data_IF_384634901958
#
_entry.id   IF_384634901958
#
_cell.length_a   1.000
_cell.length_b   1.000
_cell.length_c   1.000
_cell.angle_alpha   90.00
_cell.angle_beta   90.00
_cell.angle_gamma   90.00
#
_symmetry.space_group_name_H-M   'P 1'
#
loop_
_entity.id
_entity.type
_entity.pdbx_description
1 polymer ?
#
# COMPACT_ATOMS: atom_id res chain seq x y z
N UNK A 1 -14.38 -2.29 31.00
CA UNK A 1 -14.31 -3.51 30.50
C UNK A 1 -14.00 -3.50 29.13
N UNK A 2 -13.08 -3.07 28.54
CA UNK A 2 -12.64 -2.96 27.29
C UNK A 2 -12.36 -4.09 26.92
N UNK A 3 -12.89 -3.93 26.05
CA UNK A 3 -13.38 -5.98 25.19
C UNK A 3 -11.85 -5.57 23.83
N UNK A 4 -10.45 -6.45 24.40
CA UNK A 4 -9.68 -6.56 23.48
C UNK A 4 -10.33 -6.79 22.18
N UNK A 5 -10.65 -6.12 20.93
CA UNK A 5 -11.00 -6.70 19.49
C UNK A 5 -9.50 -6.97 19.34
N UNK A 6 -9.52 -8.58 19.23
CA UNK A 6 -8.53 -9.72 18.67
C UNK A 6 -7.91 -8.89 17.14
N UNK A 7 -6.45 -8.89 16.85
CA UNK A 7 -6.20 -8.46 15.78
C UNK A 7 -5.53 -9.98 14.92
N UNK A 8 -6.34 -11.01 15.73
CA UNK A 8 -6.20 -12.32 15.00
C UNK A 8 -6.65 -12.27 13.82
N UNK A 9 -4.98 -12.68 12.82
CA UNK A 9 -5.92 -13.33 11.48
C UNK A 9 -6.40 -13.93 11.50
N UNK A 10 -7.68 -14.56 10.47
CA UNK A 10 -8.11 -15.96 10.61
C UNK A 10 -7.27 -16.98 9.91
N UNK A 11 -7.31 -18.18 10.10
CA UNK A 11 -6.67 -19.03 9.44
C UNK A 11 -7.52 -19.53 7.68
N UNK A 12 -6.07 -19.74 7.22
CA UNK A 12 -5.97 -19.73 5.22
C UNK A 12 -7.46 -20.79 5.22
N UNK A 13 -7.71 -20.11 4.31
CA UNK A 13 -8.87 -21.14 3.80
C UNK A 13 -8.66 -22.41 2.96
N UNK A 14 -8.83 -23.59 3.04
CA UNK A 14 -8.54 -24.68 2.39
C UNK A 14 -8.73 -24.51 0.68
N UNK A 15 -7.86 -24.61 0.36
CA UNK A 15 -8.01 -24.67 -1.04
C UNK A 15 -6.83 -23.81 -2.40
N UNK A 16 -5.76 -22.82 -1.70
CA UNK A 16 -4.98 -22.34 -2.43
C UNK A 16 -3.45 -22.89 -1.57
N UNK A 17 -2.54 -23.53 -2.93
CA UNK A 17 -0.95 -23.33 -2.77
C UNK A 17 -0.52 -22.03 -2.33
N UNK A 18 -0.89 -21.06 -1.49
CA UNK A 18 -0.51 -19.95 -1.07
C UNK A 18 0.24 -19.91 0.21
N UNK A 19 1.84 -19.81 0.63
CA UNK A 19 2.18 -19.77 2.11
C UNK A 19 1.49 -18.64 2.67
N UNK A 20 0.55 -19.25 3.68
CA UNK A 20 0.28 -17.89 5.02
C UNK A 20 1.26 -17.12 5.05
N UNK A 21 1.28 -16.09 4.37
CA UNK A 21 2.56 -15.06 5.07
C UNK A 21 2.93 -14.71 6.36
N UNK A 22 3.30 -15.30 7.00
CA UNK A 22 3.86 -15.46 8.27
C UNK A 22 4.20 -14.28 8.69
N UNK A 23 3.32 -13.12 9.37
CA UNK A 23 3.98 -12.13 9.51
C UNK A 23 4.91 -12.12 10.56
N UNK A 24 6.27 -11.44 10.76
CA UNK A 24 7.57 -10.92 11.42
C UNK A 24 6.69 -10.81 12.51
N UNK A 25 7.61 -11.71 13.61
CA UNK A 25 8.00 -11.79 15.31
C UNK A 25 7.47 -10.05 15.44
N UNK A 26 6.62 -9.61 16.14
CA UNK A 26 6.08 -8.65 16.94
C UNK A 26 5.48 -7.78 15.57
N UNK A 27 5.24 -7.81 14.37
CA UNK A 27 4.25 -7.53 13.36
C UNK A 27 2.72 -6.90 14.00
N UNK A 28 2.28 -7.89 14.43
CA UNK A 28 0.77 -7.71 15.33
C UNK A 28 0.83 -6.56 16.02
N UNK A 29 1.44 -6.60 16.78
CA UNK A 29 2.09 -5.35 18.02
C UNK A 29 2.26 -3.98 17.43
N UNK A 30 3.21 -4.05 16.66
CA UNK A 30 3.48 -2.72 15.58
C UNK A 30 2.38 -2.35 14.70
N UNK A 31 1.71 -3.27 14.23
CA UNK A 31 0.16 -2.98 13.79
C UNK A 31 -1.27 -2.35 14.36
N UNK A 32 -0.85 -3.05 15.69
CA UNK A 32 -1.85 -2.32 16.92
C UNK A 32 -1.51 -0.82 17.00
N UNK A 33 -0.15 -0.86 17.32
CA UNK A 33 0.49 0.21 18.09
C UNK A 33 -0.02 1.70 16.61
N UNK A 34 0.23 1.07 15.69
CA UNK A 34 0.09 2.02 14.27
C UNK A 34 -1.18 2.60 14.19
N UNK A 35 -2.51 1.44 14.45
CA UNK A 35 -3.88 2.08 14.58
C UNK A 35 -4.35 2.77 15.95
N UNK A 36 -3.67 2.60 17.07
CA UNK A 36 -3.93 3.81 17.73
C UNK A 36 -3.06 5.03 17.45
N UNK A 37 -1.70 5.34 17.19
CA UNK A 37 -1.48 6.41 16.86
C UNK A 37 -2.33 6.91 15.40
N UNK A 38 -3.03 6.34 14.12
CA UNK A 38 -3.73 6.64 13.40
C UNK A 38 -4.75 7.60 14.20
N UNK A 39 -5.19 6.94 14.98
CA UNK A 39 -7.00 6.88 15.43
C UNK A 39 -6.38 8.17 16.58
N UNK A 40 -5.39 8.56 17.07
CA UNK A 40 -5.16 9.75 17.86
C UNK A 40 -4.87 11.10 16.99
N UNK A 41 -3.92 10.74 15.84
CA UNK A 41 -3.49 11.99 14.97
C UNK A 41 -5.32 12.37 14.14
N UNK A 42 -5.97 11.04 13.89
CA UNK A 42 -7.02 11.88 13.14
C UNK A 42 -8.06 12.72 13.18
N UNK A 43 -8.11 12.32 15.40
CA UNK A 43 -8.90 13.90 15.91
C UNK A 43 -8.56 15.35 15.43
N UNK A 44 -7.29 15.36 14.95
CA UNK A 44 -6.62 17.20 14.84
C UNK A 44 -6.64 17.02 12.90
N UNK A 45 -6.11 15.88 12.37
CA UNK A 45 -5.96 15.80 11.11
C UNK A 45 -6.57 15.04 9.98
N UNK A 46 -7.83 14.33 10.41
CA UNK A 46 -8.15 13.58 9.48
C UNK A 46 -7.74 13.28 8.28
N UNK A 47 -6.90 12.55 8.70
CA UNK A 47 -5.98 11.38 8.31
C UNK A 47 -6.45 10.11 6.99
N UNK A 48 -7.92 10.08 7.79
CA UNK A 48 -8.88 9.12 7.50
C UNK A 48 -10.54 9.22 8.06
N UNK A 49 -11.56 9.02 6.82
CA UNK A 49 -12.76 8.96 7.33
C UNK A 49 -12.69 7.78 8.27
N UNK A 50 -11.84 6.86 8.32
CA UNK A 50 -12.82 6.04 8.96
C UNK A 50 -12.43 5.99 10.71
N UNK A 51 -12.99 6.51 11.83
CA UNK A 51 -13.17 6.33 12.86
C UNK A 51 -13.01 5.06 13.77
N UNK A 52 -14.05 4.06 13.31
CA UNK A 52 -14.41 2.95 14.24
C UNK A 52 -13.28 1.68 13.82
N UNK A 53 -12.52 1.37 15.30
CA UNK A 53 -11.07 -0.03 15.35
C UNK A 53 -11.44 -0.56 14.75
N UNK A 54 -12.54 -1.60 14.69
CA UNK A 54 -12.85 -2.66 13.91
C UNK A 54 -13.05 -2.06 12.62
N UNK A 55 -13.29 -1.53 11.73
CA UNK A 55 -13.20 -1.04 10.50
C UNK A 55 -11.84 -0.57 10.15
N UNK A 56 -10.65 0.26 11.15
CA UNK A 56 -9.52 0.48 10.83
C UNK A 56 -8.31 -0.65 10.79
N UNK A 57 -8.67 -1.92 11.65
CA UNK A 57 -8.53 -3.14 11.17
C UNK A 57 -8.80 -3.48 9.55
N UNK A 58 -9.78 -3.61 9.41
CA UNK A 58 -10.18 -4.26 8.04
C UNK A 58 -10.14 -3.64 6.63
N UNK A 59 -10.46 -2.15 6.75
CA UNK A 59 -10.18 -1.29 5.90
C UNK A 59 -8.79 -0.91 5.48
N UNK A 60 -7.75 -1.03 6.46
CA UNK A 60 -6.19 -0.16 6.52
C UNK A 60 -5.36 -1.36 6.42
N UNK A 61 -5.27 -2.18 7.38
CA UNK A 61 -4.17 -3.04 7.96
C UNK A 61 -5.01 -4.61 7.30
N UNK A 62 -5.73 -5.43 7.07
CA UNK A 62 -6.09 -6.56 6.37
C UNK A 62 -6.05 -5.52 4.83
N UNK A 63 -6.60 -4.70 4.42
CA UNK A 63 -6.54 -4.65 2.60
C UNK A 63 -5.43 -4.42 2.39
N UNK A 64 -4.39 -3.82 3.04
CA UNK A 64 -3.01 -3.59 2.57
C UNK A 64 -2.46 -4.61 2.63
N UNK A 65 -2.33 -5.79 3.55
CA UNK A 65 -1.75 -7.51 3.94
C UNK A 65 -2.10 -7.76 2.84
N UNK A 66 -3.51 -8.09 2.58
CA UNK A 66 -3.96 -8.86 1.07
C UNK A 66 -2.96 -8.17 0.12
N UNK A 67 -2.27 -7.65 -0.20
CA UNK A 67 -1.77 -7.43 -1.34
C UNK A 67 0.07 -8.00 -1.55
N UNK A 68 0.39 -8.81 -0.21
CA UNK A 68 1.35 -9.36 -0.09
C UNK A 68 1.64 -10.20 -1.23
N UNK A 69 0.69 -11.35 -1.27
CA UNK A 69 1.02 -12.20 -2.45
C UNK A 69 1.20 -11.96 -3.71
N UNK A 70 1.05 -10.73 -3.81
CA UNK A 70 0.95 -10.09 -5.64
C UNK A 70 2.00 -9.12 -5.69
N UNK A 71 3.15 -8.81 -4.54
CA UNK A 71 4.20 -8.35 -4.36
C UNK A 71 5.29 -9.29 -5.29
N UNK A 72 6.51 -8.91 -5.83
CA UNK A 72 7.62 -10.07 -5.65
C UNK A 72 8.02 -10.38 -4.72
N UNK A 73 8.76 -12.30 -4.66
CA UNK A 73 8.77 -12.68 -4.08
C UNK A 73 10.91 -12.19 -4.11
N UNK A 74 11.11 -11.35 -3.73
CA UNK A 74 12.66 -10.94 -3.73
C UNK A 74 12.65 -10.10 -2.38
N UNK A 75 14.32 -10.32 -1.92
CA UNK A 75 14.56 -9.57 -0.67
C UNK A 75 15.01 -8.24 -1.64
N UNK A 76 15.20 -6.89 -0.70
CA UNK A 76 15.39 -5.48 -0.70
C UNK A 76 14.67 -5.04 -2.09
N UNK A 77 13.09 -5.55 -1.75
CA UNK A 77 12.49 -4.47 -2.85
C UNK A 77 12.25 -3.22 -2.65
N UNK A 78 12.74 -2.43 -3.27
CA UNK A 78 12.25 -1.19 -3.13
C UNK A 78 10.88 -0.51 -3.63
N UNK A 79 9.89 -0.22 -2.92
CA UNK A 79 8.40 0.31 -2.92
C UNK A 79 8.32 1.45 -2.62
N UNK A 80 7.77 2.27 -3.75
CA UNK A 80 7.11 3.50 -3.84
C UNK A 80 5.64 3.33 -3.24
N UNK A 81 5.14 4.09 -2.35
CA UNK A 81 3.67 4.36 -2.11
C UNK A 81 3.47 5.73 -2.49
N UNK A 82 2.13 6.03 -3.39
CA UNK A 82 2.12 7.70 -3.86
C UNK A 82 0.76 7.72 -3.60
N UNK A 83 0.89 8.66 -2.66
CA UNK A 83 -0.60 9.41 -2.43
C UNK A 83 -0.54 8.63 -1.15
N UNK A 84 -0.01 8.20 -0.16
CA UNK A 84 0.14 7.51 0.74
C UNK A 84 -1.07 7.80 2.26
N UNK A 85 -1.38 8.72 2.51
CA UNK A 85 -2.39 9.38 2.74
C UNK A 85 -1.99 9.42 4.57
N UNK A 86 -2.69 8.37 5.47
CA UNK A 86 -2.57 8.18 6.91
C UNK A 86 -1.52 6.81 6.82
N UNK A 87 -0.45 6.58 6.08
CA UNK A 87 0.73 5.60 5.74
C UNK A 87 0.26 4.47 5.21
N UNK A 88 -1.02 4.05 4.21
CA UNK A 88 -1.77 3.02 3.79
C UNK A 88 -1.99 3.13 2.49
N UNK A 89 -1.09 2.23 1.78
CA UNK A 89 -0.54 0.67 2.21
C UNK A 89 0.71 0.43 2.63
N UNK A 90 1.56 1.77 2.83
CA UNK A 90 2.76 1.50 2.85
C UNK A 90 3.56 1.12 4.42
N UNK A 91 2.77 1.60 5.34
CA UNK A 91 3.31 1.18 6.74
C UNK A 91 2.82 -0.06 7.00
N UNK A 92 1.29 -0.93 6.53
CA UNK A 92 1.47 -1.87 6.51
C UNK A 92 2.31 -3.02 6.35
N UNK A 93 2.76 -2.57 5.25
CA UNK A 93 3.56 -3.46 4.07
C UNK A 93 4.65 -3.33 4.87
N UNK A 94 5.35 -2.39 5.32
CA UNK A 94 6.44 -2.09 5.30
C UNK A 94 6.81 -2.68 6.87
N UNK A 95 6.02 -3.15 7.88
CA UNK A 95 5.99 -3.88 9.14
C UNK A 95 6.13 -5.14 8.66
N UNK A 96 5.73 -5.64 7.44
CA UNK A 96 5.35 -7.20 7.27
C UNK A 96 6.15 -7.38 6.20
N UNK A 97 7.20 -6.18 5.75
CA UNK A 97 7.74 -6.89 5.23
C UNK A 97 9.50 -6.08 5.55
N UNK A 98 9.79 -6.94 6.40
CA UNK A 98 11.56 -5.54 7.08
C UNK A 98 12.28 -5.41 6.11
N UNK A 99 12.36 -6.76 5.56
CA UNK A 99 13.77 -6.83 4.34
C UNK A 99 13.62 -5.98 3.11
N UNK A 100 12.51 -5.13 2.92
CA UNK A 100 11.95 -4.32 1.70
C UNK A 100 11.97 -2.82 2.28
N UNK A 101 12.33 -1.67 1.28
CA UNK A 101 12.67 -0.84 1.75
C UNK A 101 10.92 0.52 0.76
N UNK A 102 10.61 1.23 1.76
CA UNK A 102 9.60 1.89 1.21
C UNK A 102 10.01 3.63 1.50
N UNK A 103 9.51 4.10 0.24
CA UNK A 103 8.94 5.64 0.15
C UNK A 103 7.75 5.49 0.36
N UNK A 104 7.25 6.49 1.28
CA UNK A 104 5.77 6.85 1.22
C UNK A 104 6.01 8.52 1.15
N UNK A 105 4.92 8.63 -0.13
CA UNK A 105 4.87 10.33 -0.57
C UNK A 105 3.49 10.44 -0.46
N UNK A 106 3.03 11.19 -0.33
CA UNK A 106 2.49 12.32 -0.16
C UNK A 106 2.41 14.20 -0.29
N UNK A 107 1.54 14.61 -1.52
CA UNK A 107 2.18 16.20 -1.25
C UNK A 107 1.22 16.92 0.10
N UNK A 108 0.49 16.41 0.93
CA UNK A 108 -0.02 16.65 2.16
C UNK A 108 1.15 16.69 3.20
N UNK A 109 1.78 17.88 3.84
CA UNK A 109 2.84 17.86 4.76
C UNK A 109 2.32 16.90 5.83
N UNK A 110 1.30 17.65 6.83
CA UNK A 110 0.58 16.92 7.83
C UNK A 110 0.08 15.57 7.63
N UNK A 111 -0.14 14.86 6.55
CA UNK A 111 -0.38 13.52 6.33
C UNK A 111 1.31 12.85 6.18
N UNK A 112 2.27 13.50 5.98
CA UNK A 112 3.81 13.32 6.18
C UNK A 112 4.06 13.36 7.08
N UNK A 113 3.70 14.41 8.19
CA UNK A 113 4.28 14.37 9.62
C UNK A 113 3.99 13.51 10.25
N UNK A 114 2.29 12.54 10.24
CA UNK A 114 1.96 11.57 11.29
C UNK A 114 2.73 10.52 10.03
N UNK A 115 2.65 9.94 9.53
CA UNK A 115 4.35 9.06 8.73
C UNK A 115 5.29 9.35 9.34
N UNK A 116 5.98 10.00 9.54
CA UNK A 116 7.04 10.12 10.18
C UNK A 116 7.34 9.85 11.26
N UNK A 117 6.44 10.34 12.49
CA UNK A 117 6.10 10.48 13.42
C UNK A 117 6.06 8.52 13.67
N UNK A 118 4.82 7.94 12.92
CA UNK A 118 4.62 6.64 12.94
C UNK A 118 5.82 5.46 12.82
N UNK A 119 6.89 6.19 11.45
CA UNK A 119 8.01 5.34 11.47
C UNK A 119 9.06 5.06 12.29
N UNK A 120 8.88 6.62 13.03
CA UNK A 120 10.08 6.77 14.72
C UNK A 120 9.55 5.91 15.23
N UNK A 121 8.06 5.83 15.83
CA UNK A 121 7.54 5.38 17.16
C UNK A 121 7.36 4.24 17.19
N UNK A 122 6.83 3.53 15.63
CA UNK A 122 6.93 1.92 15.42
C UNK A 122 8.35 1.26 15.31
N UNK A 123 9.72 1.96 15.36
CA UNK A 123 11.20 1.60 14.73
C UNK A 123 10.85 0.99 13.35
N UNK A 124 10.34 1.61 12.27
CA UNK A 124 10.41 1.24 11.21
C UNK A 124 11.82 1.84 9.95
N UNK A 125 12.93 1.50 10.37
CA UNK A 125 14.36 2.10 9.58
C UNK A 125 13.97 2.11 8.24
N UNK A 126 12.96 1.24 7.63
CA UNK A 126 12.94 0.73 6.56
C UNK A 126 11.93 1.96 5.68
N UNK A 127 11.61 2.66 6.64
CA UNK A 127 10.10 3.78 6.04
C UNK A 127 10.75 5.34 5.78
N UNK A 128 11.13 5.57 4.60
CA UNK A 128 11.37 7.36 4.50
C UNK A 128 9.90 7.84 3.88
N UNK A 129 9.73 9.25 4.98
CA UNK A 129 8.23 9.42 4.85
C UNK A 129 8.72 10.85 3.71
N UNK A 130 8.46 10.98 2.70
CA UNK A 130 8.45 12.12 1.66
C UNK A 130 7.20 13.05 1.66
N UNK A 131 7.62 14.55 1.71
CA UNK A 131 6.84 15.36 1.10
C UNK A 131 6.59 16.16 -0.16
N UNK A 132 5.79 15.82 -1.14
CA UNK A 132 6.19 16.31 -2.41
C UNK A 132 4.85 15.48 -3.18
N UNK A 133 4.48 16.12 -4.07
CA UNK A 133 3.95 15.75 -5.41
C UNK A 133 4.54 14.70 -6.20
N UNK A 134 3.87 13.57 -6.66
CA UNK A 134 4.84 12.78 -7.57
C UNK A 134 5.18 13.38 -8.63
N UNK A 135 4.62 14.40 -9.63
CA UNK A 135 5.18 14.73 -10.52
C UNK A 135 6.56 15.15 -10.07
N UNK A 136 6.97 16.04 -8.79
CA UNK A 136 8.12 17.15 -8.78
C UNK A 136 9.27 16.06 -7.65
N UNK A 137 8.67 14.90 -7.59
CA UNK A 137 9.34 13.63 -6.94
C UNK A 137 10.60 13.26 -7.33
N UNK A 138 11.65 13.56 -7.15
CA UNK A 138 12.68 12.92 -7.92
C UNK A 138 13.49 11.74 -6.55
N UNK A 139 13.56 10.47 -7.46
CA UNK A 139 14.08 9.00 -6.86
C UNK A 139 15.52 9.01 -7.06
N UNK A 140 16.55 8.79 -5.96
CA UNK A 140 18.04 8.18 -6.54
C UNK A 140 17.82 6.98 -7.26
N UNK A 141 17.11 6.31 -6.76
CA UNK A 141 16.97 4.89 -7.94
C UNK A 141 15.61 4.78 -8.49
N UNK A 142 15.33 3.81 -9.42
CA UNK A 142 14.10 3.18 -9.30
C UNK A 142 13.16 2.22 -8.79
N UNK A 143 11.75 2.05 -8.94
CA UNK A 143 11.54 1.48 -7.82
C UNK A 143 11.02 0.23 -8.38
N UNK A 144 11.17 -1.17 -7.41
CA UNK A 144 11.12 -2.43 -7.99
C UNK A 144 9.05 -2.87 -8.06
N UNK A 145 8.47 -1.82 -7.30
CA UNK A 145 7.28 -1.62 -7.13
C UNK A 145 6.73 -0.19 -6.89
N UNK A 146 5.69 0.68 -7.45
CA UNK A 146 4.68 1.57 -7.20
C UNK A 146 3.85 1.03 -7.25
N UNK A 147 2.99 1.45 -5.88
CA UNK A 147 1.96 1.37 -5.51
C UNK A 147 1.00 2.55 -4.79
N UNK A 148 -0.34 2.36 -5.09
CA UNK A 148 -1.35 3.41 -5.01
C UNK A 148 -2.42 2.54 -4.68
N UNK A 149 -2.98 3.27 -3.36
CA UNK A 149 -4.38 3.04 -2.92
C UNK A 149 -5.85 4.12 -3.72
N UNK A 150 -5.12 5.07 -3.34
CA UNK A 150 -6.06 6.27 -3.81
C UNK A 150 -5.77 7.67 -5.33
N UNK A 151 -5.51 6.51 -6.33
CA UNK A 151 -5.66 7.78 -7.34
C UNK A 151 -7.01 7.44 -8.46
N UNK A 152 -7.41 9.13 -8.20
CA UNK A 152 -8.44 9.23 -8.78
C UNK A 152 -9.13 7.78 -9.99
N UNK A 153 -8.20 7.59 -11.19
CA UNK A 153 -7.98 6.98 -12.18
C UNK A 153 -6.95 6.28 -12.45
N UNK A 154 -6.80 4.88 -13.33
CA UNK A 154 -5.41 4.44 -13.71
C UNK A 154 -4.75 4.64 -14.63
N UNK A 155 -5.18 5.51 -15.48
CA UNK A 155 -5.00 6.31 -16.21
C UNK A 155 -3.68 7.88 -15.99
N UNK A 156 -4.11 8.37 -14.92
CA UNK A 156 -3.11 9.53 -14.08
C UNK A 156 -2.35 8.90 -13.54
N UNK A 157 -2.31 7.55 -12.82
CA UNK A 157 -1.55 6.86 -11.88
C UNK A 157 -0.20 6.26 -12.97
N UNK A 158 -0.83 5.80 -13.68
CA UNK A 158 -0.14 5.21 -14.93
C UNK A 158 0.65 5.90 -15.50
N UNK A 159 0.16 7.48 -15.68
CA UNK A 159 1.33 7.83 -16.66
C UNK A 159 2.86 9.00 -15.26
N UNK A 160 1.91 9.21 -14.26
CA UNK A 160 2.95 9.68 -13.57
C UNK A 160 3.66 8.26 -12.62
N UNK A 161 3.05 7.27 -12.53
CA UNK A 161 4.15 6.54 -11.57
C UNK A 161 5.49 5.75 -12.86
N UNK A 162 4.97 5.40 -14.31
CA UNK A 162 5.72 4.92 -14.95
C UNK A 162 7.20 5.35 -14.69
N UNK A 163 7.54 6.89 -14.44
CA UNK A 163 8.90 7.25 -14.76
C UNK A 163 9.63 6.98 -13.11
N UNK A 164 9.12 6.23 -12.63
CA UNK A 164 9.73 6.14 -10.98
C UNK A 164 9.65 4.59 -10.75
N UNK A 165 9.26 3.20 -12.03
CA UNK A 165 9.33 2.07 -11.79
C UNK A 165 10.12 1.61 -12.88
N UNK A 166 10.90 1.03 -12.16
CA UNK A 166 12.48 -0.54 -12.82
C UNK A 166 12.06 -0.64 -13.95
N UNK A 167 12.61 -1.41 -15.11
CA UNK A 167 12.46 -1.75 -16.01
C UNK A 167 10.98 -2.67 -15.66
N UNK A 168 12.03 -3.67 -15.27
CA UNK A 168 10.55 -4.85 -14.89
C UNK A 168 10.26 -4.88 -13.64
N UNK A 169 9.40 -3.52 -12.93
CA UNK A 169 9.21 -3.50 -11.81
C UNK A 169 7.50 -3.16 -12.35
N UNK A 170 6.69 -3.35 -11.21
CA UNK A 170 5.25 -3.18 -11.39
C UNK A 170 4.76 -1.58 -10.70
N UNK A 171 3.55 -1.19 -11.56
CA UNK A 171 3.06 -0.59 -11.21
C UNK A 171 1.16 -1.17 -10.50
N UNK A 172 1.21 -1.01 -9.29
CA UNK A 172 -0.06 -1.40 -8.13
C UNK A 172 -0.87 -0.68 -8.33
N UNK A 173 -1.41 -0.93 -8.83
CA UNK A 173 -3.65 0.28 -7.93
C UNK A 173 -4.22 -0.64 -7.09
N UNK A 174 -4.58 -0.42 -6.37
CA UNK A 174 -5.25 -1.23 -5.28
C UNK A 174 -6.75 -0.21 -5.26
N UNK A 175 -8.17 -1.28 -6.10
CA UNK A 175 -9.28 -0.85 -6.63
C UNK A 175 -9.96 -1.37 -5.70
N UNK A 176 -11.49 -0.93 -5.19
CA UNK A 176 -13.20 -1.22 -5.18
C UNK A 176 -12.98 -2.54 -6.35
N UNK A 177 -14.21 -2.20 -6.85
CA UNK A 177 -14.39 -2.35 -8.19
C UNK A 177 -13.95 -2.69 -9.19
N UNK A 178 -13.67 -3.44 -10.12
CA UNK A 178 -12.47 -3.08 -11.69
C UNK A 178 -13.49 -2.66 -12.66
N UNK A 179 -12.61 -1.42 -12.90
CA UNK A 179 -13.27 -0.72 -13.56
C UNK A 179 -12.70 -0.59 -14.91
N UNK A 180 -13.05 -1.64 -15.63
CA UNK A 180 -12.61 -2.14 -17.43
C UNK A 180 -12.91 -1.10 -18.23
N UNK A 181 -13.33 0.13 -18.02
CA UNK A 181 -13.43 1.27 -19.12
C UNK A 181 -11.61 2.08 -18.56
N UNK A 182 -11.90 2.05 -17.63
CA UNK A 182 -10.35 2.67 -16.96
C UNK A 182 -9.43 1.87 -17.46
N UNK A 183 -9.48 0.58 -17.59
CA UNK A 183 -8.07 -0.47 -17.94
C UNK A 183 -7.78 -0.08 -19.80
N UNK A 184 -9.00 -0.12 -20.00
CA UNK A 184 -9.53 0.65 -21.83
C UNK A 184 -8.84 2.01 -21.70
N UNK A 185 -8.60 2.36 -21.09
CA UNK A 185 -7.89 3.65 -21.41
C UNK A 185 -6.63 4.44 -20.56
N UNK A 186 -6.13 3.12 -20.56
CA UNK A 186 -4.29 2.91 -19.94
C UNK A 186 -3.26 3.83 -21.27
N UNK A 187 -2.41 4.39 -21.10
CA UNK A 187 -1.53 4.64 -21.75
C UNK A 187 -0.70 3.24 -22.91
N UNK A 188 -1.04 3.44 -24.48
CA UNK A 188 -0.55 2.32 -24.85
C UNK A 188 1.14 1.57 -24.35
N UNK A 189 1.77 2.48 -23.60
CA UNK A 189 3.41 1.78 -23.08
C UNK A 189 3.30 1.06 -21.78
N UNK A 190 1.49 1.00 -21.43
CA UNK A 190 1.21 0.30 -20.15
C UNK A 190 0.30 -1.16 -20.05
N UNK A 191 1.18 -1.89 -19.64
CA UNK A 191 0.05 -3.29 -20.04
C UNK A 191 -0.23 -3.91 -18.53
N UNK A 192 -1.44 -4.49 -18.41
CA UNK A 192 -1.90 -5.00 -17.44
C UNK A 192 -2.16 -6.61 -17.53
N UNK A 193 -1.28 -6.82 -16.57
CA UNK A 193 -0.29 -8.10 -16.22
C UNK A 193 -1.23 -8.96 -15.37
N UNK A 194 -1.72 -8.49 -14.20
CA UNK A 194 -2.83 -9.39 -13.91
C UNK A 194 -3.79 -8.73 -13.34
N UNK A 195 -5.35 -8.91 -12.59
CA UNK A 195 -6.23 -8.48 -12.08
C UNK A 195 -7.05 -9.30 -11.00
N UNK A 196 -6.08 -9.64 -9.90
CA UNK A 196 -6.53 -10.31 -8.89
C UNK A 196 -7.63 -9.79 -7.84
N UNK A 197 -8.74 -10.65 -7.66
CA UNK A 197 -9.35 -10.50 -6.59
C UNK A 197 -8.74 -10.41 -5.51
N UNK A 198 -8.84 -9.37 -4.57
CA UNK A 198 -8.09 -9.84 -3.14
C UNK A 198 -9.60 -10.39 -2.08
N UNK A 199 -8.93 -11.51 -1.02
CA UNK A 199 -9.55 -11.20 -0.41
C UNK A 199 -9.02 -10.90 1.03
N UNK A 200 -10.27 -10.01 1.60
CA UNK A 200 -10.33 -9.41 2.72
C UNK A 200 -10.78 -9.76 3.82
N UNK A 201 -10.03 -10.10 4.89
CA UNK A 201 -11.03 -10.68 6.18
C UNK A 201 -11.80 -9.76 6.77
N UNK A 202 -13.05 -9.82 6.50
CA UNK A 202 -14.15 -8.83 7.62
C UNK A 202 -14.24 -8.05 7.06
N UNK A 203 -14.08 -7.87 5.48
CA UNK A 203 -14.75 -6.81 4.39
C UNK A 203 -15.69 -7.26 3.67
N UNK A 204 -16.77 -6.47 4.07
CA UNK A 204 -17.86 -7.34 3.02
C UNK A 204 -17.77 -6.28 1.68
N UNK A 205 -17.08 -6.13 0.94
CA UNK A 205 -16.42 -5.54 -0.58
C UNK A 205 -15.66 -5.82 -1.00
N UNK A 206 -15.85 -5.97 -2.65
CA UNK A 206 -14.77 -6.34 -3.50
C UNK A 206 -13.71 -5.42 -3.46
N UNK A 207 -12.38 -5.96 -3.66
CA UNK A 207 -11.46 -5.56 -3.59
C UNK A 207 -10.39 -6.31 -4.74
N UNK A 208 -9.60 -5.24 -5.63
CA UNK A 208 -8.83 -5.99 -7.09
C UNK A 208 -7.70 -4.92 -6.74
N UNK A 209 -6.22 -5.56 -7.43
CA UNK A 209 -5.64 -5.01 -7.82
C UNK A 209 -5.73 -5.16 -9.15
N UNK A 210 -5.09 -3.87 -9.65
CA UNK A 210 -4.46 -4.09 -11.58
C UNK A 210 -3.23 -3.74 -11.43
N UNK A 211 -2.17 -4.84 -11.51
CA UNK A 211 -1.29 -5.22 -11.79
C UNK A 211 -0.68 -5.04 -13.23
N UNK A 212 0.30 -3.88 -13.48
CA UNK A 212 0.67 -3.32 -14.36
C UNK A 212 2.23 -3.30 -14.80
N UNK A 213 2.53 -3.09 -15.79
CA UNK A 213 4.05 -3.01 -16.76
C UNK A 213 4.35 -1.84 -17.33
N UNK A 214 5.28 -1.30 -17.13
CA UNK A 214 6.08 -0.16 -18.83
C UNK A 214 6.72 -1.25 -19.44
N UNK A 215 5.79 -0.67 -20.89
CA UNK A 215 5.84 -2.39 -22.15
C UNK A 215 6.84 -1.74 -22.77
N UNK A 216 7.06 -0.13 -23.03
CA UNK A 216 7.89 0.55 -23.95
C UNK A 216 9.12 1.26 -23.12
N UNK A 217 9.88 1.08 -23.93
CA UNK A 217 11.44 1.94 -24.26
C UNK A 217 11.82 3.37 -24.64
N UNK A 218 10.24 3.98 -24.74
CA UNK A 218 10.05 5.17 -24.61
C UNK A 218 9.61 6.11 -23.43
N UNK A 219 10.52 6.06 -22.73
CA UNK A 219 10.19 6.65 -21.61
C UNK A 219 10.60 7.94 -21.81
N UNK A 220 9.19 8.76 -21.16
CA UNK A 220 9.50 10.27 -21.33
C UNK A 220 10.54 10.85 -20.45
#
# INVERSE_FOLDING_TARGET
>A
MTVATSLAMPPASPGGKGDTCDLPSGATDKLSRYLDLLAKWNRTYNLTAIRERSRMITHHVHDSLAVLPSLPDRQRLRVLDVGTGGGVPGIPLAIARPDATFVLLDANHKKIAFVTQAAIELALPNVRAVASRVEDFVAEAPFDVVISRAFADLRSFAEVASRHVAQDGLLVAMKGVLAHDEIAALPPHVAVIATPELDVPGLDAKRHLVVMRVIDAARP
#
